data_IF_380170860035
#
_entry.id   IF_380170860035
#
_cell.length_a   1.000
_cell.length_b   1.000
_cell.length_c   1.000
_cell.angle_alpha   90.00
_cell.angle_beta   90.00
_cell.angle_gamma   90.00
#
_symmetry.space_group_name_H-M   'P 1'
#
loop_
_entity.id
_entity.type
_entity.pdbx_description
1 polymer ?
#
# COMPACT_ATOMS: atom_id res chain seq x y z
N UNK A 1 -6.88 -41.36 14.31
CA UNK A 1 -7.07 -40.29 14.83
C UNK A 1 -8.39 -39.25 13.75
N UNK A 2 -9.45 -39.58 14.69
CA UNK A 2 -10.43 -38.74 13.25
C UNK A 2 -10.41 -37.41 14.14
N UNK A 3 -10.64 -36.37 13.34
CA UNK A 3 -10.94 -35.34 13.34
C UNK A 3 -12.46 -34.85 13.72
N UNK A 4 -12.98 -34.38 14.21
CA UNK A 4 -14.28 -33.78 14.26
C UNK A 4 -14.99 -32.71 13.82
N UNK A 5 -15.92 -32.76 12.86
CA UNK A 5 -16.37 -31.70 12.20
C UNK A 5 -16.91 -30.42 12.56
N UNK A 6 -17.21 -29.93 11.90
CA UNK A 6 -18.27 -28.22 11.95
C UNK A 6 -19.25 -28.63 13.07
N UNK A 7 -19.33 -27.36 14.48
CA UNK A 7 -20.55 -27.43 14.31
C UNK A 7 -21.32 -26.69 13.34
N UNK A 8 -22.70 -26.40 12.96
CA UNK A 8 -23.43 -25.53 12.45
C UNK A 8 -23.53 -23.87 13.38
N UNK A 9 -23.77 -22.90 13.11
CA UNK A 9 -23.98 -21.54 13.65
C UNK A 9 -25.66 -21.68 13.82
N UNK A 10 -26.16 -21.84 14.82
CA UNK A 10 -27.68 -21.72 15.18
C UNK A 10 -28.35 -20.41 14.47
N UNK A 11 -28.81 -20.46 12.92
CA UNK A 11 -29.54 -18.97 12.32
C UNK A 11 -30.60 -19.20 12.77
N UNK A 12 -31.20 -20.27 13.12
CA UNK A 12 -32.75 -20.55 13.75
C UNK A 12 -33.67 -20.10 14.62
N UNK A 13 -32.66 -19.69 15.61
CA UNK A 13 -32.78 -18.93 16.81
C UNK A 13 -32.83 -17.15 16.71
N UNK A 14 -32.67 -16.53 15.90
CA UNK A 14 -32.75 -15.10 15.57
C UNK A 14 -34.20 -15.02 14.81
N UNK A 15 -34.71 -15.35 13.72
CA UNK A 15 -35.77 -15.08 13.24
C UNK A 15 -36.65 -15.56 14.19
N UNK A 16 -36.59 -16.54 15.11
CA UNK A 16 -38.17 -16.88 16.15
C UNK A 16 -37.96 -16.00 17.03
N UNK A 17 -37.30 -15.08 17.34
CA UNK A 17 -37.23 -13.77 18.82
C UNK A 17 -37.70 -12.71 17.93
N UNK A 18 -37.33 -12.30 16.39
CA UNK A 18 -38.05 -11.10 15.82
C UNK A 18 -39.78 -11.01 15.94
N UNK A 19 -40.29 -12.10 15.60
CA UNK A 19 -41.29 -12.70 15.65
C UNK A 19 -42.35 -12.83 16.68
N UNK A 20 -41.73 -13.47 17.52
CA UNK A 20 -42.00 -13.06 18.95
C UNK A 20 -42.26 -11.46 19.41
N UNK A 21 -40.88 -11.05 19.26
CA UNK A 21 -41.16 -9.42 19.89
C UNK A 21 -41.64 -8.73 18.79
N UNK A 22 -42.09 -8.80 17.40
CA UNK A 22 -43.13 -7.87 16.82
C UNK A 22 -44.49 -8.05 17.08
N UNK A 23 -45.07 -9.51 17.76
CA UNK A 23 -46.12 -9.49 18.16
C UNK A 23 -46.83 -8.73 19.87
N UNK A 24 -45.58 -8.28 20.08
CA UNK A 24 -45.76 -7.51 21.83
C UNK A 24 -46.22 -5.69 20.97
N UNK A 25 -46.14 -5.84 19.40
CA UNK A 25 -45.86 -4.31 19.45
C UNK A 25 -47.79 -3.78 18.62
N UNK A 26 -47.75 -2.76 18.81
CA UNK A 26 -49.40 -2.15 19.03
C UNK A 26 -49.40 -2.09 16.95
N UNK A 27 -50.77 -2.33 16.07
CA UNK A 27 -50.73 -2.83 14.70
C UNK A 27 -50.19 -1.48 13.69
N UNK A 28 -50.42 -0.12 14.65
CA UNK A 28 -49.58 0.97 13.94
C UNK A 28 -48.07 1.22 14.09
N UNK A 29 -47.65 0.02 14.97
CA UNK A 29 -46.12 0.23 14.82
C UNK A 29 -45.40 -1.28 14.42
N UNK A 30 -46.41 -2.12 14.31
CA UNK A 30 -46.02 -3.36 13.57
C UNK A 30 -46.36 -2.86 12.14
N UNK A 31 -47.42 -2.35 11.39
CA UNK A 31 -47.65 -1.51 10.24
C UNK A 31 -46.14 -0.80 9.62
N UNK A 32 -45.61 0.09 10.68
CA UNK A 32 -44.56 0.63 10.38
C UNK A 32 -43.46 0.14 10.29
N UNK A 33 -42.87 -1.06 10.71
CA UNK A 33 -42.22 -2.10 10.93
C UNK A 33 -41.83 -2.46 9.15
N UNK A 34 -43.10 -3.26 8.68
CA UNK A 34 -43.35 -3.59 8.05
C UNK A 34 -42.94 -2.94 6.52
N UNK A 35 -43.50 -2.03 6.54
CA UNK A 35 -43.34 -0.82 5.66
C UNK A 35 -41.61 -0.52 5.13
N UNK A 36 -41.45 -0.17 6.69
CA UNK A 36 -39.61 0.09 6.52
C UNK A 36 -38.75 -1.36 6.19
N UNK A 37 -39.16 -2.44 6.75
CA UNK A 37 -38.52 -3.70 6.28
C UNK A 37 -38.86 -3.78 4.77
N UNK A 38 -40.03 -3.23 4.18
CA UNK A 38 -40.27 -3.42 2.68
C UNK A 38 -39.58 -2.46 2.10
N UNK A 39 -39.33 -1.18 2.58
CA UNK A 39 -38.84 -0.44 2.18
C UNK A 39 -36.78 -0.05 1.96
N UNK A 40 -36.85 -1.19 2.69
CA UNK A 40 -35.12 -1.93 2.96
C UNK A 40 -35.42 -2.83 1.60
N UNK A 41 -35.82 -3.52 1.77
CA UNK A 41 -35.91 -4.60 1.18
C UNK A 41 -36.20 -4.58 -0.60
N UNK A 42 -37.04 -3.10 -0.75
CA UNK A 42 -36.92 -2.81 -2.18
C UNK A 42 -36.03 -1.98 -2.44
N UNK A 43 -34.95 -1.85 -1.81
CA UNK A 43 -33.74 -0.49 -1.56
C UNK A 43 -33.33 -1.79 -2.31
N UNK A 44 -32.80 -1.15 -3.84
CA UNK A 44 -31.76 -1.35 -4.61
C UNK A 44 -30.88 -2.68 -4.51
N UNK A 45 -31.25 -3.60 -5.55
CA UNK A 45 -30.07 -4.65 -6.00
C UNK A 45 -28.80 -3.36 -6.45
N UNK A 46 -28.32 -3.72 -5.51
CA UNK A 46 -26.80 -1.97 -6.31
C UNK A 46 -26.23 -3.58 -6.79
N UNK A 47 -26.33 -3.06 -8.41
CA UNK A 47 -25.36 -3.22 -9.34
C UNK A 47 -24.26 -2.75 -8.95
N UNK A 48 -23.62 -3.56 -7.98
CA UNK A 48 -21.93 -2.60 -7.73
C UNK A 48 -21.03 -2.47 -9.12
N UNK A 49 -21.27 -1.14 -9.45
CA UNK A 49 -20.01 -0.95 -10.61
C UNK A 49 -18.68 -1.20 -10.62
N UNK A 50 -18.29 -1.78 -9.54
CA UNK A 50 -17.14 -2.31 -9.30
C UNK A 50 -16.91 -3.98 -9.00
N UNK A 51 -18.25 -4.54 -9.61
CA UNK A 51 -18.05 -6.17 -9.32
C UNK A 51 -17.66 -6.49 -10.66
N UNK A 52 -17.23 -6.23 -11.57
CA UNK A 52 -16.40 -6.08 -12.59
C UNK A 52 -15.52 -5.37 -12.63
N UNK A 53 -14.66 -5.08 -11.89
CA UNK A 53 -13.15 -4.53 -11.92
C UNK A 53 -12.21 -5.44 -12.44
N UNK A 54 -11.81 -5.57 -13.96
CA UNK A 54 -10.88 -6.51 -13.77
C UNK A 54 -9.36 -5.81 -13.41
N UNK A 55 -8.85 -6.96 -12.29
CA UNK A 55 -8.19 -6.57 -11.59
C UNK A 55 -6.72 -6.11 -11.58
N UNK A 56 -6.83 -6.28 -13.39
CA UNK A 56 -5.13 -5.14 -13.93
C UNK A 56 -5.30 -3.67 -13.98
N UNK A 57 -6.80 -3.59 -14.37
CA UNK A 57 -7.66 -2.04 -14.38
C UNK A 57 -7.13 -1.51 -12.89
N UNK A 58 -7.51 -1.96 -12.19
CA UNK A 58 -6.89 -1.22 -10.55
C UNK A 58 -5.84 -0.92 -10.92
N UNK A 59 -4.47 -2.50 -10.95
CA UNK A 59 -3.67 -2.06 -10.82
C UNK A 59 -2.70 -0.69 -12.01
N UNK A 60 -3.23 -1.14 -12.99
CA UNK A 60 -3.04 0.10 -14.18
C UNK A 60 -3.54 1.64 -13.81
N UNK A 61 -4.74 1.72 -12.91
CA UNK A 61 -4.84 3.05 -12.26
C UNK A 61 -4.65 3.23 -11.04
N UNK A 62 -3.38 2.54 -10.39
CA UNK A 62 -2.91 3.07 -8.87
C UNK A 62 -1.30 3.02 -9.41
N UNK A 63 -0.76 2.45 -10.40
CA UNK A 63 0.52 2.67 -11.47
C UNK A 63 0.20 4.53 -11.86
N UNK A 64 -0.95 4.73 -12.32
CA UNK A 64 -0.38 5.53 -13.05
C UNK A 64 -0.92 7.10 -11.93
N UNK A 65 -1.60 6.61 -10.72
CA UNK A 65 -1.54 7.39 -9.53
C UNK A 65 -0.43 7.30 -9.01
N UNK A 66 0.49 6.75 -8.65
CA UNK A 66 2.02 6.17 -8.47
C UNK A 66 2.90 6.42 -8.93
N UNK A 67 3.55 6.75 -10.11
CA UNK A 67 4.15 6.63 -11.12
C UNK A 67 5.73 6.06 -10.92
N UNK A 68 6.60 5.28 -11.28
CA UNK A 68 7.79 4.89 -10.34
C UNK A 68 8.71 5.82 -10.28
N UNK A 69 8.76 6.95 -11.58
CA UNK A 69 9.44 8.84 -11.11
C UNK A 69 9.08 9.10 -10.71
N UNK A 70 7.82 9.09 -9.71
CA UNK A 70 7.64 10.06 -8.26
C UNK A 70 8.04 9.17 -7.41
N UNK A 71 7.66 7.54 -7.58
CA UNK A 71 8.01 7.10 -6.59
C UNK A 71 9.79 7.18 -5.64
N UNK A 72 10.79 7.34 -6.77
CA UNK A 72 11.54 7.57 -6.27
C UNK A 72 11.89 9.00 -5.21
N UNK A 73 11.26 9.93 -5.60
CA UNK A 73 11.37 11.12 -4.76
C UNK A 73 10.61 10.75 -3.32
N UNK A 74 9.69 10.06 -3.59
CA UNK A 74 9.09 9.62 -2.37
C UNK A 74 9.80 9.01 -1.23
N UNK A 75 10.41 8.24 -2.12
CA UNK A 75 11.33 7.30 -1.25
C UNK A 75 12.69 8.40 -0.12
N UNK A 76 12.92 9.25 -1.30
CA UNK A 76 13.88 10.20 -0.57
C UNK A 76 13.43 11.41 0.16
N UNK A 77 12.21 11.01 0.23
CA UNK A 77 11.63 12.12 1.00
C UNK A 77 12.07 12.82 2.75
N UNK A 78 12.87 12.27 3.17
CA UNK A 78 13.20 12.40 4.36
C UNK A 78 14.89 13.16 3.76
N UNK A 79 15.72 12.82 3.08
CA UNK A 79 16.87 13.03 2.49
C UNK A 79 16.66 14.84 2.05
N UNK A 80 15.42 14.65 1.29
CA UNK A 80 15.23 16.05 0.54
C UNK A 80 14.46 17.11 2.06
N UNK A 81 14.02 16.22 2.49
CA UNK A 81 13.70 17.34 3.99
C UNK A 81 14.62 17.67 4.59
N UNK A 82 15.89 17.06 5.08
CA UNK A 82 16.81 17.28 5.74
C UNK A 82 17.58 18.51 5.12
N UNK A 83 17.74 17.92 3.43
CA UNK A 83 18.21 19.19 2.48
C UNK A 83 17.74 20.54 2.57
N UNK A 84 16.33 20.51 2.93
CA UNK A 84 15.56 21.74 2.64
C UNK A 84 15.72 22.46 4.30
N UNK A 85 15.85 21.55 5.11
CA UNK A 85 16.19 22.05 6.26
C UNK A 85 17.66 22.58 6.40
N UNK A 86 18.35 22.29 6.11
CA UNK A 86 19.84 22.67 5.79
C UNK A 86 19.87 24.07 5.07
N UNK A 87 18.87 24.45 3.59
CA UNK A 87 18.92 25.61 3.81
C UNK A 87 18.35 26.83 4.09
N UNK A 88 17.25 26.68 4.68
CA UNK A 88 16.35 26.96 5.58
C UNK A 88 17.09 27.24 7.03
N UNK A 89 17.26 26.78 7.96
CA UNK A 89 17.57 26.90 9.07
C UNK A 89 19.82 26.58 9.27
N UNK A 90 20.23 26.23 8.63
CA UNK A 90 21.26 24.98 8.83
C UNK A 90 22.45 26.07 8.46
N UNK A 91 23.70 26.12 9.20
CA UNK A 91 25.06 26.72 9.62
C UNK A 91 25.05 27.64 8.08
N UNK A 92 25.24 28.97 8.40
CA UNK A 92 25.56 30.21 7.32
C UNK A 92 26.71 29.52 6.32
N UNK A 93 27.38 29.30 6.51
CA UNK A 93 28.43 28.16 5.62
C UNK A 93 28.07 27.41 4.83
N UNK A 94 27.45 25.92 5.65
CA UNK A 94 26.70 25.33 4.40
C UNK A 94 25.30 25.80 3.59
N UNK A 95 24.88 26.39 4.33
CA UNK A 95 23.34 27.22 3.28
C UNK A 95 24.38 28.13 1.69
N UNK A 96 25.84 28.92 2.28
CA UNK A 96 26.19 29.39 1.30
C UNK A 96 26.88 28.63 0.69
N UNK A 97 27.19 27.31 0.62
CA UNK A 97 27.66 26.34 -0.36
C UNK A 97 26.84 25.76 -0.81
N UNK A 98 25.53 25.79 -0.56
CA UNK A 98 24.10 25.34 -1.23
C UNK A 98 23.74 23.64 -0.91
N UNK A 99 24.15 23.68 0.81
CA UNK A 99 24.02 22.22 1.65
C UNK A 99 24.56 21.35 0.51
N UNK A 100 25.79 21.96 0.23
CA UNK A 100 26.68 20.68 -0.95
C UNK A 100 26.63 19.18 -0.43
N UNK A 101 26.94 18.71 0.54
CA UNK A 101 26.56 17.59 1.37
C UNK A 101 25.10 16.70 0.79
N UNK A 102 24.31 17.34 1.82
CA UNK A 102 22.81 17.23 1.62
C UNK A 102 21.89 17.16 0.15
N UNK A 103 22.66 18.04 -0.79
CA UNK A 103 22.10 18.07 -2.56
C UNK A 103 22.80 16.99 -2.70
N UNK A 104 24.05 16.51 -2.99
CA UNK A 104 24.70 15.37 -3.29
C UNK A 104 24.00 14.42 -2.71
N UNK A 105 23.64 13.74 -1.32
CA UNK A 105 22.91 12.62 -1.08
C UNK A 105 21.66 12.64 -1.65
N UNK A 106 20.34 13.91 -2.15
CA UNK A 106 19.82 13.46 -2.41
C UNK A 106 20.09 13.17 -3.57
N UNK A 107 20.52 13.59 -4.69
CA UNK A 107 20.87 13.25 -6.30
C UNK A 107 21.46 11.63 -5.96
N UNK A 108 22.23 11.37 -4.94
CA UNK A 108 22.67 9.47 -5.04
C UNK A 108 21.07 8.74 -4.27
N UNK A 109 20.76 9.33 -3.70
CA UNK A 109 19.49 8.83 -3.36
C UNK A 109 18.30 8.21 -4.28
N UNK A 110 18.02 9.43 -5.47
CA UNK A 110 17.43 9.00 -6.59
C UNK A 110 17.80 8.35 -7.24
N UNK A 111 19.06 8.42 -7.64
CA UNK A 111 20.05 7.28 -8.38
C UNK A 111 20.19 6.00 -7.99
N UNK A 112 20.01 5.91 -7.13
CA UNK A 112 20.28 4.63 -5.91
C UNK A 112 18.69 3.90 -6.61
N UNK A 113 17.43 5.11 -5.50
CA UNK A 113 16.23 4.32 -6.10
C UNK A 113 15.57 4.16 -7.36
N UNK A 114 16.02 5.09 -8.68
CA UNK A 114 15.74 3.95 -9.82
C UNK A 114 16.28 2.96 -9.64
N UNK A 115 17.63 2.28 -9.56
CA UNK A 115 18.54 1.33 -9.98
C UNK A 115 17.44 0.17 -9.21
N UNK A 116 17.57 0.59 -7.74
CA UNK A 116 16.82 -0.24 -7.50
C UNK A 116 15.12 -0.77 -7.76
N UNK A 117 13.72 0.24 -7.65
CA UNK A 117 13.01 -0.05 -8.51
C UNK A 117 12.99 -1.18 -9.31
N UNK A 118 13.87 -0.53 -10.35
CA UNK A 118 14.01 -1.61 -11.72
C UNK A 118 15.00 -3.04 -11.47
N UNK A 119 15.75 -3.16 -10.52
CA UNK A 119 16.38 -4.55 -10.23
C UNK A 119 15.55 -5.20 -9.64
N UNK A 120 14.07 -4.37 -8.53
CA UNK A 120 13.38 -5.65 -7.92
C UNK A 120 12.14 -5.78 -8.99
N UNK A 121 12.48 -4.99 -9.92
CA UNK A 121 11.09 -5.28 -11.32
C UNK A 121 9.90 -4.89 -10.77
N UNK A 122 9.51 -3.45 -10.53
CA UNK A 122 8.63 -2.93 -10.40
C UNK A 122 7.88 -2.68 -11.89
N UNK A 123 8.27 -2.54 -13.03
CA UNK A 123 7.25 -2.36 -14.32
C UNK A 123 7.02 -3.38 -14.34
N UNK A 124 7.05 -4.98 -13.86
CA UNK A 124 6.30 -5.97 -13.79
C UNK A 124 5.28 -6.61 -12.78
N UNK A 125 5.52 -5.41 -11.82
CA UNK A 125 3.86 -5.96 -10.90
C UNK A 125 2.87 -5.86 -11.18
N UNK A 126 2.43 -7.00 -11.09
CA UNK A 126 0.44 -6.98 -11.33
C UNK A 126 -0.09 -7.04 -10.84
N UNK A 127 0.42 -6.65 -9.40
CA UNK A 127 -0.66 -6.43 -8.37
C UNK A 127 -0.49 -5.07 -7.33
N UNK A 128 -0.84 -4.78 -6.84
CA UNK A 128 -1.36 -3.31 -6.13
C UNK A 128 -0.50 -4.07 -5.33
N UNK A 129 -0.27 -4.77 -4.45
CA UNK A 129 0.55 -5.60 -3.44
C UNK A 129 1.78 -5.81 -3.75
N UNK A 130 2.17 -6.29 -4.78
CA UNK A 130 3.87 -6.59 -5.12
C UNK A 130 4.12 -5.18 -5.50
N UNK A 131 3.32 -4.39 -6.17
CA UNK A 131 3.94 -2.64 -6.13
C UNK A 131 4.36 -2.00 -4.93
N UNK A 132 3.24 -2.02 -4.20
CA UNK A 132 3.95 -2.06 -2.94
C UNK A 132 5.35 -2.30 -1.89
N UNK A 133 5.13 -3.80 -1.91
CA UNK A 133 6.52 -4.35 -1.43
C UNK A 133 7.61 -3.99 -1.90
N UNK A 134 7.74 -4.09 -3.90
CA UNK A 134 8.90 -3.66 -4.08
C UNK A 134 9.20 -2.30 -3.99
N UNK A 135 8.23 -1.58 -3.73
CA UNK A 135 8.37 -0.11 -3.34
C UNK A 135 9.43 0.18 -2.21
N UNK A 136 8.59 -0.40 -1.00
CA UNK A 136 8.98 -0.81 0.51
C UNK A 136 10.72 -1.13 0.81
N UNK A 137 10.51 -2.70 -0.24
CA UNK A 137 12.03 -3.16 -0.11
C UNK A 137 12.94 -1.97 -0.98
N UNK A 138 12.64 -1.34 -1.83
CA UNK A 138 13.87 -0.32 -2.21
C UNK A 138 14.20 0.67 -1.33
N UNK A 139 13.31 1.33 -0.52
CA UNK A 139 13.23 2.40 0.28
C UNK A 139 14.18 1.55 1.53
N UNK A 140 13.92 0.26 1.75
CA UNK A 140 14.48 -0.38 2.72
C UNK A 140 16.06 -0.45 2.27
N UNK A 141 16.08 -0.47 1.31
CA UNK A 141 17.62 -0.99 0.38
C UNK A 141 18.00 -0.01 0.76
N UNK A 142 18.01 1.22 -0.04
CA UNK A 142 18.52 2.74 -0.34
C UNK A 142 18.79 2.95 1.42
N UNK A 143 17.91 2.79 2.49
CA UNK A 143 17.98 3.67 3.55
C UNK A 143 19.82 2.16 4.46
N UNK A 144 19.33 1.29 3.82
CA UNK A 144 20.79 0.57 4.43
C UNK A 144 22.11 0.82 3.74
N UNK A 145 21.69 0.87 2.02
CA UNK A 145 23.13 1.05 1.20
C UNK A 145 23.41 2.41 0.85
N UNK A 146 23.04 3.62 1.16
CA UNK A 146 22.96 4.92 0.23
C UNK A 146 24.38 5.19 0.58
N UNK A 147 24.68 5.33 1.88
CA UNK A 147 26.06 6.11 1.89
C UNK A 147 27.46 5.28 1.38
N UNK A 148 27.52 3.52 1.22
CA UNK A 148 27.94 3.11 0.78
C UNK A 148 28.13 3.53 -0.81
N UNK A 149 26.78 3.34 -1.25
CA UNK A 149 26.59 3.73 -2.80
C UNK A 149 26.74 5.16 -3.61
N UNK A 150 26.42 6.30 -2.34
CA UNK A 150 27.57 7.32 -2.91
C UNK A 150 28.78 7.81 -2.96
N UNK A 151 29.43 6.59 -2.36
CA UNK A 151 31.19 6.50 -2.41
C UNK A 151 31.36 6.08 -3.82
N UNK A 152 30.50 5.39 -4.45
CA UNK A 152 30.93 4.07 -5.24
C UNK A 152 30.14 4.67 -6.56
N UNK A 153 29.56 5.64 -6.38
CA UNK A 153 27.99 5.80 -7.55
C UNK A 153 27.89 4.34 -8.45
N UNK A 154 27.35 3.49 -7.45
CA UNK A 154 27.31 1.45 -8.07
C UNK A 154 26.97 1.09 -7.20
N UNK A 155 25.84 0.10 -7.54
CA UNK A 155 25.87 -1.17 -6.48
C UNK A 155 26.42 -1.80 -6.28
N UNK A 156 27.33 -2.28 -5.08
CA UNK A 156 28.82 -3.13 -4.92
C UNK A 156 27.81 -4.80 -5.03
N UNK A 157 28.94 -6.35 -5.03
CA UNK A 157 28.39 -7.08 -5.09
C UNK A 157 27.58 -7.77 -3.87
N UNK A 158 27.66 -7.12 -2.48
CA UNK A 158 26.64 -6.80 -1.44
C UNK A 158 25.91 -6.62 -1.56
N UNK A 159 25.56 -5.39 -2.17
CA UNK A 159 23.80 -4.26 -2.44
C UNK A 159 23.62 -5.24 -3.01
N UNK A 160 23.77 -5.98 -4.50
CA UNK A 160 23.48 -6.91 -5.63
C UNK A 160 22.88 -8.16 -5.08
N UNK A 161 23.26 -8.52 -3.65
CA UNK A 161 22.90 -9.79 -3.31
C UNK A 161 21.84 -9.73 -2.33
N UNK A 162 21.80 -8.56 -1.72
CA UNK A 162 20.49 -8.27 -0.86
C UNK A 162 19.43 -7.72 -1.88
N UNK A 163 19.83 -7.37 -2.53
CA UNK A 163 18.47 -6.71 -3.68
C UNK A 163 18.02 -8.15 -4.42
N UNK A 164 19.02 -9.37 -4.74
CA UNK A 164 18.02 -10.74 -5.26
C UNK A 164 17.13 -10.97 -4.32
N UNK A 165 17.85 -11.40 -3.07
CA UNK A 165 16.94 -11.57 -1.71
C UNK A 165 16.24 -11.11 -1.41
N UNK A 166 16.03 -10.02 -1.38
CA UNK A 166 14.76 -9.19 -1.35
C UNK A 166 13.82 -9.48 -2.56
N UNK A 167 14.27 -9.10 -3.75
CA UNK A 167 13.40 -9.25 -5.14
C UNK A 167 12.96 -11.14 -4.98
N UNK A 168 13.52 -12.18 -4.30
CA UNK A 168 13.54 -13.45 -4.49
C UNK A 168 12.00 -13.14 -3.99
N UNK A 169 12.25 -12.70 -2.36
CA UNK A 169 11.26 -13.13 -1.21
C UNK A 169 9.90 -12.36 -1.90
N UNK A 170 9.79 -11.13 -2.53
CA UNK A 170 8.68 -11.10 -2.89
C UNK A 170 8.19 -11.63 -3.90
N UNK A 171 8.55 -12.16 -5.05
CA UNK A 171 8.13 -12.89 -6.47
C UNK A 171 7.78 -14.56 -6.29
N UNK A 172 8.38 -14.73 -4.74
CA UNK A 172 7.98 -16.22 -4.19
C UNK A 172 6.60 -16.04 -3.41
N UNK A 173 6.35 -15.39 -3.03
CA UNK A 173 5.13 -14.92 -2.66
C UNK A 173 3.31 -14.95 -3.63
N UNK A 174 3.78 -14.14 -4.89
CA UNK A 174 3.09 -14.32 -5.80
C UNK A 174 2.76 -15.57 -6.75
#
# INVERSE_FOLDING_TARGET
MFWPLHRPRDVDNEATKEVALMSELSPQSQQAYNTQSKLLSTSISYIDPFANTNPQAEVEQYISSHPPRELRYVNCADIQSAFMECIQSGPWKERLMGCDKWSKKVQSCVQMQTELLSQLGLEKAQSIQTYKQISSAADTLCMKWLDEYAVQNKMSPEILNDVYDQRDAIWRKD
#
